data_IF_263052391196
#
_entry.id   IF_263052391196
#
_cell.length_a   1.000
_cell.length_b   1.000
_cell.length_c   1.000
_cell.angle_alpha   90.00
_cell.angle_beta   90.00
_cell.angle_gamma   90.00
#
_symmetry.space_group_name_H-M   'P 1'
#
loop_
_entity.id
_entity.type
_entity.pdbx_description
1 polymer ?
#
# COMPACT_ATOMS: atom_id res chain seq x y z
N UNK A 1 20.29 -14.95 -46.67
CA UNK A 1 20.72 -13.60 -44.95
C UNK A 1 20.51 -12.12 -45.70
N UNK A 2 20.08 -11.68 -44.67
CA UNK A 2 20.16 -10.20 -44.61
C UNK A 2 21.37 -9.32 -44.12
N UNK A 3 21.93 -8.69 -44.87
CA UNK A 3 23.33 -7.82 -44.68
C UNK A 3 23.07 -6.77 -44.04
N UNK A 4 23.00 -6.06 -42.30
CA UNK A 4 23.30 -4.76 -42.56
C UNK A 4 24.81 -4.35 -41.99
N UNK A 5 25.14 -3.12 -42.00
CA UNK A 5 26.37 -2.46 -41.95
C UNK A 5 26.19 -1.91 -40.54
N UNK A 6 27.21 -2.27 -39.44
CA UNK A 6 26.89 -1.73 -38.40
C UNK A 6 28.31 -0.44 -38.13
N UNK A 7 28.02 0.45 -37.30
CA UNK A 7 29.51 1.55 -37.01
C UNK A 7 29.72 1.01 -35.54
N UNK A 8 31.29 0.52 -35.37
CA UNK A 8 31.12 0.08 -33.95
C UNK A 8 32.65 1.52 -33.59
N UNK A 9 32.74 1.41 -32.25
CA UNK A 9 33.67 2.34 -31.44
C UNK A 9 34.86 1.81 -32.22
N UNK A 10 35.89 3.01 -32.51
CA UNK A 10 37.47 2.70 -33.32
C UNK A 10 38.25 2.10 -32.22
N UNK A 11 37.75 2.25 -31.08
CA UNK A 11 38.89 1.34 -30.02
C UNK A 11 38.46 -0.01 -29.87
N UNK A 12 37.31 -0.44 -30.22
CA UNK A 12 36.89 -1.70 -30.16
C UNK A 12 37.16 -2.63 -31.59
N UNK A 13 37.18 -1.65 -32.63
CA UNK A 13 37.67 -2.20 -34.04
C UNK A 13 39.20 -2.28 -33.69
N UNK A 14 39.96 -1.47 -33.54
CA UNK A 14 41.40 -1.91 -33.19
C UNK A 14 41.75 -3.35 -31.84
N UNK A 15 41.12 -3.68 -31.62
CA UNK A 15 40.64 -4.38 -30.43
C UNK A 15 40.14 -5.93 -30.48
N UNK A 16 38.99 -5.77 -31.76
CA UNK A 16 38.81 -6.49 -32.44
C UNK A 16 39.51 -7.10 -33.97
N UNK A 17 41.02 -6.41 -34.37
CA UNK A 17 41.80 -6.79 -35.14
C UNK A 17 43.00 -7.55 -34.82
N UNK A 18 43.09 -7.09 -33.50
CA UNK A 18 44.02 -7.96 -32.53
C UNK A 18 44.34 -9.35 -32.09
N UNK A 19 42.67 -9.75 -32.34
CA UNK A 19 42.24 -11.24 -31.81
C UNK A 19 41.53 -11.64 -33.21
N UNK A 20 41.43 -10.74 -34.33
CA UNK A 20 40.72 -11.79 -35.65
C UNK A 20 41.06 -12.97 -36.03
N UNK A 21 41.89 -13.26 -35.77
CA UNK A 21 41.88 -14.84 -35.66
C UNK A 21 41.24 -16.01 -35.11
N UNK A 22 41.14 -15.48 -33.85
CA UNK A 22 40.58 -15.91 -32.66
C UNK A 22 38.88 -15.60 -32.31
N UNK A 23 38.74 -14.85 -32.89
CA UNK A 23 37.09 -13.94 -32.71
C UNK A 23 36.36 -13.83 -33.54
N UNK A 24 35.32 -14.78 -34.34
CA UNK A 24 34.16 -14.48 -35.17
C UNK A 24 33.27 -13.50 -34.88
N UNK A 25 33.65 -12.09 -35.02
CA UNK A 25 33.09 -11.11 -35.19
C UNK A 25 31.69 -11.01 -35.43
N UNK A 26 31.47 -11.71 -36.57
CA UNK A 26 29.85 -11.46 -37.26
C UNK A 26 29.02 -12.37 -36.58
N UNK A 27 29.63 -13.67 -35.71
CA UNK A 27 29.25 -14.45 -34.92
C UNK A 27 28.53 -14.28 -33.77
N UNK A 28 29.52 -13.59 -32.89
CA UNK A 28 29.17 -12.97 -31.44
C UNK A 28 28.45 -11.71 -31.43
N UNK A 29 28.21 -10.78 -32.20
CA UNK A 29 27.55 -9.68 -33.26
C UNK A 29 26.38 -10.14 -32.96
N UNK A 30 26.10 -11.33 -33.50
CA UNK A 30 24.58 -11.67 -34.23
C UNK A 30 24.18 -12.73 -32.66
N UNK A 31 25.01 -13.57 -31.73
CA UNK A 31 24.84 -13.91 -30.39
C UNK A 31 24.29 -12.27 -29.46
N UNK A 32 25.47 -11.70 -29.53
CA UNK A 32 24.93 -10.44 -29.04
C UNK A 32 23.42 -10.14 -29.17
N UNK A 33 22.95 -9.14 -30.49
CA UNK A 33 22.02 -9.14 -31.10
C UNK A 33 20.67 -9.68 -30.69
N UNK A 34 20.87 -11.07 -31.17
CA UNK A 34 19.84 -11.90 -30.70
C UNK A 34 19.51 -12.08 -29.20
N UNK A 35 20.72 -11.69 -28.07
CA UNK A 35 20.36 -11.53 -27.26
C UNK A 35 19.48 -10.31 -26.39
N UNK A 36 19.80 -9.12 -27.12
CA UNK A 36 19.40 -8.46 -26.72
C UNK A 36 18.16 -7.44 -27.08
N UNK A 37 17.52 -8.45 -28.38
CA UNK A 37 16.15 -8.20 -29.22
C UNK A 37 15.29 -9.32 -27.92
N UNK A 38 15.91 -10.66 -27.58
CA UNK A 38 14.89 -11.49 -27.01
C UNK A 38 14.65 -10.16 -25.24
N UNK A 39 15.75 -9.74 -24.69
CA UNK A 39 15.24 -9.03 -23.68
C UNK A 39 14.35 -7.74 -23.59
N UNK A 40 14.77 -6.66 -25.10
CA UNK A 40 13.72 -5.93 -25.23
C UNK A 40 12.27 -6.90 -25.61
N UNK A 41 12.28 -7.57 -26.37
CA UNK A 41 10.89 -8.40 -26.66
C UNK A 41 10.49 -9.14 -25.20
N UNK A 42 11.41 -9.63 -24.45
CA UNK A 42 10.43 -10.21 -22.67
C UNK A 42 9.96 -8.97 -22.19
N UNK A 43 10.45 -7.53 -22.11
CA UNK A 43 11.14 -6.13 -21.53
C UNK A 43 9.18 -5.54 -21.78
N UNK A 44 8.86 -5.55 -23.39
CA UNK A 44 7.85 -5.33 -24.35
C UNK A 44 6.80 -6.36 -24.49
N UNK A 45 6.74 -7.29 -23.84
CA UNK A 45 5.78 -8.45 -23.59
C UNK A 45 4.68 -7.92 -23.07
N UNK A 46 3.01 -7.44 -23.56
CA UNK A 46 2.50 -7.20 -22.83
C UNK A 46 2.20 -8.51 -21.95
N UNK A 47 1.84 -8.13 -20.97
CA UNK A 47 1.28 -8.99 -19.70
C UNK A 47 0.23 -9.34 -20.33
N UNK A 48 0.33 -10.55 -20.62
CA UNK A 48 -1.37 -11.50 -21.25
C UNK A 48 -1.56 -11.91 -19.84
N UNK A 49 -2.28 -10.65 -19.29
CA UNK A 49 -2.80 -11.20 -18.27
C UNK A 49 -4.80 -11.53 -18.56
N UNK A 50 -4.94 -12.64 -18.36
CA UNK A 50 -6.96 -12.53 -18.77
C UNK A 50 -7.48 -11.82 -17.59
N UNK A 51 -7.74 -11.30 -18.81
CA UNK A 51 -9.45 -9.87 -18.42
C UNK A 51 -10.08 -10.67 -16.69
N UNK A 52 -10.45 -11.97 -17.47
CA UNK A 52 -11.35 -12.26 -16.18
C UNK A 52 -10.95 -12.75 -14.82
N UNK A 53 -9.15 -12.48 -14.87
CA UNK A 53 -8.44 -12.49 -13.51
C UNK A 53 -8.26 -11.23 -12.66
N UNK A 54 -8.26 -10.51 -13.83
CA UNK A 54 -7.98 -8.83 -13.62
C UNK A 54 -9.26 -8.69 -12.36
N UNK A 55 -10.62 -8.69 -13.62
CA UNK A 55 -12.18 -8.51 -12.99
C UNK A 55 -12.30 -9.33 -11.86
N UNK A 56 -11.66 -10.36 -11.17
CA UNK A 56 -11.63 -10.86 -10.22
C UNK A 56 -10.59 -10.38 -8.98
N UNK A 57 -9.94 -9.57 -9.53
CA UNK A 57 -8.80 -9.31 -8.70
C UNK A 57 -9.76 -7.83 -8.13
N UNK A 58 -9.85 -7.26 -9.29
CA UNK A 58 -10.64 -5.72 -8.27
C UNK A 58 -12.14 -5.95 -7.75
N UNK A 59 -12.55 -6.99 -8.11
CA UNK A 59 -13.84 -7.26 -7.26
C UNK A 59 -14.02 -7.34 -5.94
N UNK A 60 -12.31 -8.73 -5.65
CA UNK A 60 -12.19 -8.62 -4.54
C UNK A 60 -11.29 -7.36 -3.90
N UNK A 61 -11.07 -7.26 -4.23
CA UNK A 61 -10.49 -5.43 -3.64
C UNK A 61 -11.52 -4.43 -3.30
N UNK A 62 -12.35 -4.50 -4.22
CA UNK A 62 -13.40 -3.72 -4.06
C UNK A 62 -14.15 -3.72 -3.16
N UNK A 63 -14.55 -5.24 -2.47
CA UNK A 63 -15.32 -5.80 -1.15
C UNK A 63 -14.12 -5.46 -0.46
N UNK A 64 -12.86 -5.89 -0.03
CA UNK A 64 -12.22 -5.91 0.90
C UNK A 64 -12.32 -4.25 1.05
N UNK A 65 -12.26 -3.28 0.54
CA UNK A 65 -12.35 -1.98 0.29
C UNK A 65 -14.16 -1.37 1.46
N UNK A 66 -14.80 -2.20 0.89
CA UNK A 66 -16.14 -1.75 1.45
C UNK A 66 -16.27 -2.37 3.00
N UNK A 67 -16.08 -3.46 2.64
CA UNK A 67 -15.79 -4.24 4.63
C UNK A 67 -15.09 -2.89 5.39
N UNK A 68 -13.56 -2.52 4.58
CA UNK A 68 -13.05 -1.45 5.54
C UNK A 68 -13.52 -0.43 5.68
N UNK A 69 -14.44 -0.01 5.09
CA UNK A 69 -15.37 1.97 5.19
C UNK A 69 -16.56 1.47 5.84
N UNK A 70 -17.02 -0.14 5.85
CA UNK A 70 -18.10 -0.09 7.37
C UNK A 70 -17.29 -0.50 8.52
N UNK A 71 -16.20 -0.73 8.52
CA UNK A 71 -15.56 -0.91 9.99
C UNK A 71 -15.40 0.48 10.22
N UNK A 72 -14.49 1.08 9.69
CA UNK A 72 -14.16 2.52 9.87
C UNK A 72 -15.89 3.66 10.55
N UNK A 73 -16.21 3.32 9.63
CA UNK A 73 -17.55 3.79 9.93
C UNK A 73 -18.80 3.55 10.80
N UNK A 74 -18.31 2.36 11.36
CA UNK A 74 -18.71 1.91 12.74
C UNK A 74 -18.04 2.31 13.65
N UNK A 75 -16.73 2.13 13.57
CA UNK A 75 -16.07 2.64 15.02
C UNK A 75 -16.24 3.92 14.86
N UNK A 76 -16.34 4.78 14.19
CA UNK A 76 -16.63 6.43 13.74
C UNK A 76 -17.90 6.39 15.00
N UNK A 77 -19.14 6.48 14.64
CA UNK A 77 -20.15 5.98 15.30
C UNK A 77 -20.50 5.74 16.44
N UNK A 78 -19.66 4.42 16.94
CA UNK A 78 -19.28 4.09 18.70
C UNK A 78 -18.69 5.16 19.35
N UNK A 79 -17.36 5.59 18.88
CA UNK A 79 -16.75 6.54 19.49
C UNK A 79 -17.29 7.88 19.57
N UNK A 80 -18.17 8.34 18.79
CA UNK A 80 -19.06 9.67 19.26
C UNK A 80 -20.12 8.91 19.99
N UNK A 81 -20.64 7.99 20.01
CA UNK A 81 -21.81 7.70 20.88
C UNK A 81 -21.05 7.86 22.17
N UNK A 82 -20.25 7.38 22.47
CA UNK A 82 -18.92 6.94 23.83
C UNK A 82 -18.92 8.03 24.47
N UNK A 83 -18.17 9.03 23.70
CA UNK A 83 -17.24 10.57 23.79
C UNK A 83 -19.11 10.90 24.26
N UNK A 84 -20.16 11.66 23.73
CA UNK A 84 -21.57 11.59 23.84
C UNK A 84 -21.78 11.43 25.05
N UNK A 85 -22.01 9.85 25.79
CA UNK A 85 -23.04 9.20 26.37
C UNK A 85 -22.40 8.85 27.65
N UNK A 86 -20.80 8.46 27.36
CA UNK A 86 -20.14 7.92 28.64
C UNK A 86 -19.12 8.87 28.85
N UNK A 87 -18.25 8.92 28.12
CA UNK A 87 -16.97 9.90 28.72
C UNK A 87 -17.03 10.91 29.47
N UNK A 88 -15.92 10.97 30.37
CA UNK A 88 -16.68 12.47 31.59
C UNK A 88 -14.97 13.25 30.98
N UNK A 89 -15.37 14.49 31.21
CA UNK A 89 -14.53 15.68 30.62
C UNK A 89 -12.66 14.94 30.70
N UNK A 90 -12.76 14.45 32.18
CA UNK A 90 -11.12 14.26 32.47
C UNK A 90 -10.56 12.96 31.04
N UNK A 91 -11.42 12.18 30.74
CA UNK A 91 -11.47 11.10 29.71
C UNK A 91 -11.41 11.70 28.39
N UNK A 92 -11.85 12.95 28.56
CA UNK A 92 -11.58 13.57 26.71
C UNK A 92 -10.72 14.39 26.88
N UNK A 93 -10.42 14.52 27.73
CA UNK A 93 -8.57 15.52 27.77
C UNK A 93 -7.63 14.48 27.91
N UNK A 94 -7.46 13.04 28.73
CA UNK A 94 -6.80 12.24 28.23
C UNK A 94 -6.59 11.59 27.51
N UNK A 95 -7.62 11.68 26.95
CA UNK A 95 -7.34 10.83 25.20
C UNK A 95 -6.80 11.95 24.25
N UNK A 96 -7.27 12.96 23.91
CA UNK A 96 -6.49 14.49 23.11
C UNK A 96 -4.78 14.18 23.67
N UNK A 97 -4.68 13.93 25.24
CA UNK A 97 -3.19 14.11 25.01
C UNK A 97 -2.31 12.55 24.55
N UNK A 98 -2.84 11.95 24.70
CA UNK A 98 -2.73 10.11 24.37
C UNK A 98 -2.61 9.74 23.13
N UNK A 99 -3.48 10.62 22.34
CA UNK A 99 -3.70 9.71 20.99
C UNK A 99 -3.30 10.94 19.81
N UNK A 100 -2.31 11.80 20.02
CA UNK A 100 -1.47 12.57 19.21
C UNK A 100 -1.04 11.76 17.93
N UNK A 101 -0.41 10.53 17.80
CA UNK A 101 -0.01 9.88 17.30
C UNK A 101 -0.77 9.48 16.14
N UNK A 102 -2.00 9.37 16.04
CA UNK A 102 -2.81 9.11 14.91
C UNK A 102 -3.47 10.25 14.26
N UNK A 103 -2.74 11.41 14.41
CA UNK A 103 -2.86 12.84 14.05
C UNK A 103 -2.48 12.98 12.23
N UNK A 104 -3.27 13.08 10.95
CA UNK A 104 -2.89 12.72 9.86
C UNK A 104 -3.13 11.46 9.71
N UNK A 105 -3.24 10.54 10.11
CA UNK A 105 -3.34 8.95 9.72
C UNK A 105 -4.90 9.07 9.07
N UNK A 106 -4.87 8.51 7.67
CA UNK A 106 -6.01 8.09 7.15
C UNK A 106 -6.64 6.81 6.69
N UNK A 107 -7.93 6.58 6.43
CA UNK A 107 -8.42 5.16 6.46
C UNK A 107 -7.33 4.43 5.17
N UNK A 108 -7.02 5.31 4.05
CA UNK A 108 -6.32 5.02 2.64
C UNK A 108 -4.66 4.15 3.09
N UNK A 109 -4.33 5.18 3.71
CA UNK A 109 -2.89 5.23 4.10
C UNK A 109 -2.09 4.17 5.54
N UNK A 110 -3.14 4.06 6.26
CA UNK A 110 -2.95 3.36 7.39
C UNK A 110 -1.88 2.16 7.51
N UNK A 111 -1.14 1.84 8.43
CA UNK A 111 -0.26 0.47 8.34
C UNK A 111 -1.23 -0.31 9.72
N UNK A 112 -1.50 -1.26 9.87
CA UNK A 112 -2.12 -2.08 10.72
C UNK A 112 -1.22 -2.05 11.77
N UNK A 113 -0.21 -2.08 11.72
CA UNK A 113 1.19 -2.59 12.81
C UNK A 113 1.23 -1.09 13.61
N UNK A 114 0.76 0.10 12.72
CA UNK A 114 1.02 1.45 13.68
C UNK A 114 -0.16 1.74 14.70
N UNK A 115 -1.24 0.94 15.11
CA UNK A 115 -2.46 0.88 15.81
C UNK A 115 -2.02 -0.27 16.65
N UNK A 116 -0.91 -1.16 16.70
CA UNK A 116 -0.80 -2.26 18.25
C UNK A 116 -0.63 -1.45 19.62
N UNK A 117 -1.69 -2.27 20.20
CA UNK A 117 -1.79 -1.43 21.56
C UNK A 117 -2.64 -0.19 21.64
N UNK A 118 -2.97 0.36 20.62
CA UNK A 118 -4.42 1.08 20.58
C UNK A 118 -5.59 0.31 21.05
N UNK A 119 -5.73 -0.93 21.20
CA UNK A 119 -7.02 -1.54 21.47
C UNK A 119 -7.51 -1.61 23.44
N UNK A 120 -6.89 -0.97 23.80
CA UNK A 120 -6.69 -0.64 25.48
C UNK A 120 -7.03 0.48 25.59
N UNK A 121 -7.44 1.15 24.58
CA UNK A 121 -7.86 2.38 24.46
C UNK A 121 -9.02 2.72 24.42
N UNK A 122 -9.83 1.44 23.51
CA UNK A 122 -11.13 0.78 23.87
C UNK A 122 -11.93 0.66 25.23
N UNK A 123 -13.18 1.26 25.16
CA UNK A 123 -13.74 1.14 26.54
C UNK A 123 -14.30 -1.09 26.24
N UNK A 124 -13.77 -1.61 27.86
CA UNK A 124 -13.61 -3.00 27.44
C UNK A 124 -14.55 -3.65 26.78
N UNK A 125 -15.93 -3.48 26.70
CA UNK A 125 -16.87 -4.26 26.47
C UNK A 125 -16.99 -4.62 24.97
N UNK A 126 -15.93 -3.32 24.25
CA UNK A 126 -15.79 -3.30 22.24
C UNK A 126 -14.77 -4.10 22.49
N UNK A 127 -13.43 -4.71 22.91
CA UNK A 127 -12.46 -4.92 22.79
C UNK A 127 -12.80 -6.26 22.39
N UNK A 128 -13.39 -7.13 22.81
CA UNK A 128 -13.73 -8.62 22.28
C UNK A 128 -14.35 -8.73 20.87
N UNK A 129 -15.31 -8.31 20.55
CA UNK A 129 -15.98 -8.12 19.46
C UNK A 129 -14.90 -7.42 18.17
N UNK A 130 -14.09 -6.26 18.48
CA UNK A 130 -12.75 -5.85 17.32
C UNK A 130 -11.43 -6.84 17.74
N UNK A 131 -11.33 -6.93 18.44
CA UNK A 131 -10.37 -8.02 18.85
C UNK A 131 -10.20 -9.51 17.73
N UNK A 132 -11.51 -9.88 17.82
CA UNK A 132 -11.56 -11.23 16.79
C UNK A 132 -11.70 -10.84 15.14
N UNK A 133 -11.16 -9.76 14.74
CA UNK A 133 -11.37 -9.30 13.64
C UNK A 133 -10.16 -9.39 13.18
N UNK A 134 -9.61 -9.41 11.82
CA UNK A 134 -8.56 -9.11 11.11
C UNK A 134 -7.86 -7.93 11.15
N UNK A 135 -6.65 -7.93 11.70
CA UNK A 135 -5.41 -6.96 11.93
C UNK A 135 -6.11 -5.32 11.02
N UNK A 136 -6.28 -5.22 9.69
CA UNK A 136 -6.53 -4.37 8.84
C UNK A 136 -7.87 -3.74 9.32
N UNK A 137 -9.18 -4.91 9.53
CA UNK A 137 -10.84 -4.08 10.29
C UNK A 137 -10.43 -3.76 11.63
N UNK A 138 -9.51 -4.66 12.23
CA UNK A 138 -9.38 -3.85 13.46
C UNK A 138 -9.13 -2.13 13.58
N UNK A 139 -8.08 -1.98 12.65
CA UNK A 139 -7.40 -1.08 12.42
C UNK A 139 -8.08 0.37 11.96
N UNK A 140 -9.31 -0.77 10.82
CA UNK A 140 -10.06 0.32 10.37
C UNK A 140 -10.93 1.02 11.12
N UNK A 141 -11.78 0.09 12.52
CA UNK A 141 -12.44 0.63 13.40
C UNK A 141 -11.87 1.27 14.59
N UNK A 142 -10.53 1.16 14.76
CA UNK A 142 -9.72 2.07 15.47
C UNK A 142 -10.03 3.82 15.32
N UNK A 143 -9.57 3.16 14.01
CA UNK A 143 -9.44 5.07 13.49
C UNK A 143 -10.69 5.64 13.31
N UNK A 144 -11.64 4.83 12.88
CA UNK A 144 -13.18 5.45 12.99
C UNK A 144 -13.29 6.33 14.33
N UNK A 145 -13.15 4.87 15.61
CA UNK A 145 -13.51 5.27 16.68
C UNK A 145 -12.42 6.77 17.14
N UNK A 146 -11.30 6.59 16.65
CA UNK A 146 -10.25 8.05 17.09
C UNK A 146 -11.14 9.14 16.36
N UNK A 147 -11.45 9.16 15.28
CA UNK A 147 -11.84 10.26 14.10
C UNK A 147 -13.20 10.79 15.26
N UNK A 148 -14.19 9.56 15.61
CA UNK A 148 -15.27 10.47 16.00
C UNK A 148 -15.19 11.04 17.45
N UNK A 149 -14.65 10.12 18.62
CA UNK A 149 -14.40 10.98 19.18
C UNK A 149 -13.70 12.38 19.57
N UNK A 150 -12.61 12.22 18.60
CA UNK A 150 -11.55 13.37 18.36
C UNK A 150 -12.56 14.56 17.66
N UNK A 151 -13.31 14.34 16.35
CA UNK A 151 -14.26 15.55 15.74
C UNK A 151 -15.09 15.56 16.88
N UNK A 152 -15.90 14.86 17.48
CA UNK A 152 -17.04 15.38 18.53
C UNK A 152 -16.46 16.38 19.67
N UNK A 153 -15.29 15.99 20.44
CA UNK A 153 -14.66 16.75 21.29
C UNK A 153 -14.06 17.87 21.10
N UNK A 154 -13.55 17.68 19.86
CA UNK A 154 -12.76 19.30 19.49
C UNK A 154 -14.04 20.38 19.37
N UNK A 155 -14.83 19.65 18.90
CA UNK A 155 -16.46 20.63 18.59
C UNK A 155 -16.99 21.23 19.85
N UNK A 156 -17.08 19.93 21.06
CA UNK A 156 -17.62 20.28 21.64
C UNK A 156 -16.43 21.49 22.79
N UNK A 157 -15.36 21.19 22.93
CA UNK A 157 -14.34 22.31 23.05
C UNK A 157 -14.25 23.59 23.15
N UNK A 158 -14.96 24.42 22.00
CA UNK A 158 -15.37 25.37 21.94
C UNK A 158 -16.35 26.09 22.01
N UNK A 159 -17.26 25.06 22.91
CA UNK A 159 -18.06 25.82 23.80
C UNK A 159 -18.14 25.67 25.28
N UNK A 160 -16.66 25.34 25.91
CA UNK A 160 -16.73 24.99 27.34
C UNK A 160 -15.47 25.92 27.98
#
# INVERSE_FOLDING_TARGET
>A
MARRNISIPDDLDERLDQHRDRINASRVCAIALERELDMIEQQTRPLEVEESKVERLVERLRQQQTEKDNWYGRGRRDGEAWAQNSASLNELRAFEENWSGLEGMTLADFDPGDLEGWDDVLPEERQPEVNQQPLVLRGAYLLGWYAGVRDLWRAARTHL
#
